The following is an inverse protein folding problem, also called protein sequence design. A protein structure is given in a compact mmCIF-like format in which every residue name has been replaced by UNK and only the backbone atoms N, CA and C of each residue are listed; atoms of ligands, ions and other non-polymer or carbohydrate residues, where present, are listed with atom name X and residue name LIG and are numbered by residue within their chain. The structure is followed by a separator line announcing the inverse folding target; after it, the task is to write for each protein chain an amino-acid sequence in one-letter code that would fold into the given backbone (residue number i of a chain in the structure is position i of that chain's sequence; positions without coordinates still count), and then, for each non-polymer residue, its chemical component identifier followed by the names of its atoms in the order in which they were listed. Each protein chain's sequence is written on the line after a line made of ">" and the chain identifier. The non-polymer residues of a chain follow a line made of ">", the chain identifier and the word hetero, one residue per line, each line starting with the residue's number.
data_IF_086309798355
#
_entry.id   IF_086309798355
#
_cell.length_a   1.000
_cell.length_b   1.000
_cell.length_c   1.000
_cell.angle_alpha   90.00
_cell.angle_beta   90.00
_cell.angle_gamma   90.00
#
_symmetry.space_group_name_H-M   'P 1'
#
loop_
_entity.id
_entity.type
_entity.pdbx_description
1 polymer ?
#
# COMPACT_ATOMS: atom_id res chain seq x y z
N UNK A 1 -6.92 25.78 -20.32
CA UNK A 1 -6.72 24.31 -20.42
C UNK A 1 -5.68 23.78 -19.61
N UNK A 2 -5.63 23.63 -18.07
CA UNK A 2 -4.97 22.95 -17.18
C UNK A 2 -5.62 21.78 -16.28
N UNK A 3 -6.44 21.76 -15.86
CA UNK A 3 -7.56 21.28 -15.06
C UNK A 3 -7.49 19.75 -14.99
N UNK A 4 -7.36 19.07 -16.06
CA UNK A 4 -7.96 17.63 -16.26
C UNK A 4 -6.71 16.77 -15.35
N UNK A 5 -5.71 17.04 -15.59
CA UNK A 5 -4.58 16.37 -15.19
C UNK A 5 -4.41 16.41 -14.00
N UNK A 6 -4.23 17.68 -13.27
CA UNK A 6 -4.41 18.00 -11.94
C UNK A 6 -5.49 17.24 -11.08
N UNK A 7 -6.81 16.98 -11.61
CA UNK A 7 -7.84 15.77 -10.81
C UNK A 7 -7.68 14.40 -10.97
N UNK A 8 -6.65 14.17 -12.22
CA UNK A 8 -6.57 12.88 -12.47
C UNK A 8 -5.19 12.00 -11.24
N UNK A 9 -4.14 12.87 -11.38
CA UNK A 9 -2.80 12.97 -10.31
C UNK A 9 -3.49 12.87 -8.94
N UNK A 10 -4.43 13.97 -8.47
CA UNK A 10 -5.05 13.74 -7.23
C UNK A 10 -5.58 12.13 -6.95
N UNK A 11 -6.66 11.76 -7.45
CA UNK A 11 -7.09 10.70 -7.55
C UNK A 11 -6.34 9.61 -7.70
N UNK A 12 -5.51 9.14 -8.20
CA UNK A 12 -4.42 7.93 -8.58
C UNK A 12 -3.79 8.44 -7.17
N UNK A 13 -3.40 9.14 -6.27
CA UNK A 13 -2.61 9.51 -5.03
C UNK A 13 -4.22 9.03 -3.94
N UNK A 14 -4.79 9.33 -4.12
CA UNK A 14 -6.14 9.01 -3.33
C UNK A 14 -6.22 7.48 -3.09
N UNK A 15 -6.28 6.68 -4.59
CA UNK A 15 -6.57 5.30 -4.95
C UNK A 15 -4.95 4.93 -4.37
N UNK A 16 -4.02 5.12 -4.43
CA UNK A 16 -2.70 4.64 -3.68
C UNK A 16 -2.32 4.47 -2.48
N UNK A 17 -3.47 5.55 -1.99
CA UNK A 17 -3.04 6.09 -0.18
C UNK A 17 -4.18 4.65 0.23
N UNK A 18 -5.30 4.37 -0.38
CA UNK A 18 -6.29 3.72 0.14
C UNK A 18 -5.67 2.39 -0.22
N UNK A 19 -5.24 1.81 -1.52
CA UNK A 19 -4.83 0.83 -1.37
C UNK A 19 -3.47 0.85 -0.35
N UNK A 20 -2.55 1.65 -0.55
CA UNK A 20 -1.20 1.26 1.02
C UNK A 20 -2.06 1.44 2.33
N UNK A 21 -3.08 2.10 2.68
CA UNK A 21 -3.88 1.74 3.79
C UNK A 21 -5.03 0.40 3.92
N UNK A 22 -5.14 -0.35 3.05
CA UNK A 22 -5.63 -1.47 2.80
C UNK A 22 -4.63 -2.68 2.98
N UNK A 23 -3.61 -2.14 2.26
CA UNK A 23 -1.89 -3.32 2.63
C UNK A 23 -0.78 -2.45 3.60
N UNK A 24 -1.66 -1.59 4.87
CA UNK A 24 -0.77 -1.19 6.06
C UNK A 24 -1.21 -2.09 6.99
N UNK A 25 -3.08 -2.31 6.86
CA UNK A 25 -3.56 -3.03 7.82
C UNK A 25 -2.83 -4.37 8.04
N UNK A 26 -2.37 -5.24 6.89
CA UNK A 26 -2.08 -6.32 6.95
C UNK A 26 -0.15 -6.24 7.23
N UNK A 27 0.22 -4.69 7.02
CA UNK A 27 1.91 -4.82 7.39
C UNK A 27 1.83 -4.04 8.67
N UNK A 28 0.69 -3.65 9.25
CA UNK A 28 1.07 -3.14 10.26
C UNK A 28 0.66 -4.37 11.18
N UNK A 29 -0.06 -5.30 11.04
CA UNK A 29 -0.41 -6.60 12.15
C UNK A 29 0.46 -7.43 11.99
N UNK A 30 1.27 -7.66 10.65
CA UNK A 30 2.78 -8.27 10.80
C UNK A 30 3.46 -7.55 11.52
N UNK A 31 3.76 -6.01 11.72
CA UNK A 31 4.27 -5.80 12.52
C UNK A 31 4.22 -5.58 13.71
N UNK A 32 3.24 -5.47 14.44
CA UNK A 32 2.72 -6.00 15.71
C UNK A 32 2.79 -7.06 16.65
N UNK A 33 3.33 -8.31 15.43
CA UNK A 33 3.65 -9.48 15.98
C UNK A 33 5.29 -9.84 15.54
N UNK A 34 6.02 -8.78 15.29
CA UNK A 34 6.83 -8.70 14.77
C UNK A 34 7.76 -9.28 13.39
N UNK A 35 6.80 -9.07 12.59
CA UNK A 35 7.47 -9.96 11.21
C UNK A 35 7.45 -8.88 9.71
N UNK A 36 7.94 -9.15 8.63
CA UNK A 36 8.34 -8.32 8.06
C UNK A 36 7.42 -8.96 6.89
N UNK A 37 6.80 -8.20 5.94
CA UNK A 37 6.50 -9.26 4.59
C UNK A 37 7.00 -9.83 3.97
N UNK A 38 8.32 -9.21 3.47
CA UNK A 38 9.24 -9.16 3.13
C UNK A 38 9.97 -10.72 3.80
N UNK A 39 9.96 -11.07 4.90
CA UNK A 39 10.26 -12.60 5.44
C UNK A 39 9.66 -13.56 5.25
N UNK A 40 7.95 -13.01 5.14
CA UNK A 40 7.10 -14.24 4.82
C UNK A 40 7.07 -14.11 3.36
N UNK A 41 6.77 -13.59 2.42
CA UNK A 41 7.48 -13.89 1.14
C UNK A 41 8.34 -14.58 0.69
N UNK A 42 9.36 -14.34 1.61
CA UNK A 42 10.51 -15.50 1.24
C UNK A 42 10.68 -17.33 2.02
N UNK A 43 9.28 -16.81 2.55
CA UNK A 43 9.64 -18.63 3.50
C UNK A 43 8.19 -18.74 2.91
N UNK A 44 6.97 -18.44 2.07
CA UNK A 44 6.13 -19.32 1.37
C UNK A 44 6.26 -19.28 0.46
N UNK A 45 6.94 -18.65 -0.93
CA UNK A 45 7.24 -18.70 -2.19
C UNK A 45 8.76 -18.89 -2.66
N UNK A 46 9.49 -19.17 -1.51
CA UNK A 46 10.85 -19.35 -2.04
C UNK A 46 11.34 -21.09 -1.28
#
# INVERSE_FOLDING_TARGET
>A
MGSGLFGQVKAYLARRKAERQLGQLDDRLLADIGLKRSEISKKVWG
#
